data_IF_825167902568
#
_entry.id   IF_825167902568
#
_cell.length_a   1.000
_cell.length_b   1.000
_cell.length_c   1.000
_cell.angle_alpha   90.00
_cell.angle_beta   90.00
_cell.angle_gamma   90.00
#
_symmetry.space_group_name_H-M   'P 1'
#
loop_
_entity.id
_entity.type
_entity.pdbx_description
1 polymer ?
#
# COMPACT_ATOMS: atom_id res chain seq x y z
N UNK A 1 -21.28 17.16 -34.31
CA UNK A 1 -21.48 16.57 -33.42
C UNK A 1 -21.22 15.57 -32.84
N UNK A 2 -20.33 14.63 -32.97
CA UNK A 2 -19.64 13.41 -32.84
C UNK A 2 -18.38 14.04 -31.63
N UNK A 3 -17.66 14.51 -32.07
CA UNK A 3 -16.11 14.93 -31.38
C UNK A 3 -17.06 15.88 -30.00
N UNK A 4 -17.99 16.90 -30.37
CA UNK A 4 -18.32 17.11 -28.98
C UNK A 4 -18.89 16.20 -27.62
N UNK A 5 -19.52 15.07 -28.55
CA UNK A 5 -20.33 14.26 -27.60
C UNK A 5 -18.68 13.36 -27.23
N UNK A 6 -17.91 13.15 -27.76
CA UNK A 6 -16.43 11.90 -27.54
C UNK A 6 -15.46 13.04 -26.24
N UNK A 7 -15.45 14.54 -26.34
CA UNK A 7 -15.04 14.71 -25.77
C UNK A 7 -15.85 15.39 -24.05
N UNK A 8 -16.67 14.97 -24.17
CA UNK A 8 -17.75 15.28 -23.29
C UNK A 8 -17.39 14.02 -21.77
N UNK A 9 -17.40 12.90 -23.15
CA UNK A 9 -17.51 11.57 -22.72
C UNK A 9 -15.76 11.07 -22.11
N UNK A 10 -14.95 11.92 -22.49
CA UNK A 10 -13.54 12.02 -21.92
C UNK A 10 -13.42 12.84 -20.55
N UNK A 11 -14.22 13.76 -20.87
CA UNK A 11 -13.71 14.33 -19.68
C UNK A 11 -14.67 14.06 -18.21
N UNK A 12 -15.95 13.56 -18.58
CA UNK A 12 -16.82 13.13 -17.13
C UNK A 12 -15.78 11.63 -17.26
N UNK A 13 -15.55 10.51 -17.93
CA UNK A 13 -14.70 9.99 -17.41
C UNK A 13 -13.47 10.12 -17.29
N UNK A 14 -12.54 11.26 -17.23
CA UNK A 14 -11.79 11.73 -16.45
C UNK A 14 -11.92 12.25 -14.89
N UNK A 15 -12.97 13.04 -14.93
CA UNK A 15 -13.68 13.16 -13.59
C UNK A 15 -14.15 12.46 -12.96
N UNK A 16 -14.87 11.26 -13.32
CA UNK A 16 -15.48 10.55 -12.53
C UNK A 16 -14.54 9.23 -12.02
N UNK A 17 -13.34 9.07 -13.16
CA UNK A 17 -12.24 8.44 -12.96
C UNK A 17 -11.23 9.33 -11.53
N UNK A 18 -11.37 10.32 -11.32
CA UNK A 18 -10.52 10.84 -10.08
C UNK A 18 -11.25 10.17 -8.30
N UNK A 19 -12.99 10.41 -8.79
CA UNK A 19 -13.66 9.45 -7.83
C UNK A 19 -13.76 8.26 -7.71
N UNK A 20 -13.45 7.24 -8.12
CA UNK A 20 -13.18 5.99 -8.17
C UNK A 20 -11.98 5.08 -6.98
N UNK A 21 -12.11 5.39 -5.97
CA UNK A 21 -11.10 4.56 -5.53
C UNK A 21 -11.19 3.12 -6.14
N UNK A 22 -9.40 3.27 -6.75
CA UNK A 22 -9.50 1.73 -7.44
C UNK A 22 -9.75 0.53 -6.01
N UNK A 23 -10.25 -0.09 -6.71
CA UNK A 23 -10.11 -1.32 -5.23
C UNK A 23 -8.93 -1.67 -5.05
N UNK A 24 -8.03 -1.17 -4.02
CA UNK A 24 -6.92 -1.05 -3.54
C UNK A 24 -7.64 -2.77 -2.44
N UNK A 25 -6.27 -3.70 -2.82
CA UNK A 25 -6.45 -4.86 -1.68
C UNK A 25 -4.75 -4.88 -1.57
N UNK A 26 -4.61 -4.61 -0.20
CA UNK A 26 -3.44 -4.52 0.40
C UNK A 26 -3.38 -6.18 0.55
N UNK A 27 -2.09 -6.43 0.96
CA UNK A 27 -1.97 -8.00 1.35
C UNK A 27 -1.13 -7.63 2.45
N UNK A 28 -1.16 -8.17 3.44
CA UNK A 28 -0.24 -8.44 5.15
C UNK A 28 0.14 -9.68 4.87
N UNK A 29 1.13 -10.13 5.19
CA UNK A 29 1.78 -11.48 5.35
C UNK A 29 2.58 -11.85 6.79
N UNK A 30 1.52 -12.77 7.59
CA UNK A 30 2.09 -12.11 8.95
C UNK A 30 3.19 -13.74 9.12
N UNK A 31 3.74 -13.63 9.88
CA UNK A 31 4.96 -14.86 10.14
C UNK A 31 4.35 -16.36 10.37
N UNK A 32 2.74 -16.35 10.46
CA UNK A 32 2.52 -17.73 10.16
C UNK A 32 2.30 -18.31 8.92
N UNK A 33 2.48 -17.37 7.89
CA UNK A 33 2.16 -17.33 6.54
C UNK A 33 1.23 -16.95 6.16
N UNK A 34 -0.05 -16.75 7.07
CA UNK A 34 -1.23 -16.55 6.64
C UNK A 34 -1.13 -14.77 6.00
N UNK A 35 -1.76 -15.12 4.77
CA UNK A 35 -2.39 -13.81 3.76
C UNK A 35 -3.33 -13.04 4.52
N UNK A 36 -3.42 -11.83 5.00
CA UNK A 36 -4.54 -11.01 5.43
C UNK A 36 -4.85 -9.82 3.87
N UNK A 37 -5.92 -9.86 3.24
CA UNK A 37 -6.01 -8.98 2.44
C UNK A 37 -7.13 -7.96 3.15
N UNK A 38 -7.25 -7.06 2.24
CA UNK A 38 -7.99 -5.53 2.77
C UNK A 38 -7.88 -4.46 2.15
N UNK A 39 -7.92 -3.73 3.12
CA UNK A 39 -7.73 -1.65 3.01
C UNK A 39 -6.75 -1.42 3.95
N UNK A 40 -6.21 -1.42 3.95
CA UNK A 40 -4.60 -0.54 5.21
C UNK A 40 -5.12 0.80 5.33
N UNK A 41 -5.91 1.13 6.47
CA UNK A 41 -6.37 2.68 6.48
C UNK A 41 -4.97 3.30 7.74
N UNK A 42 -4.33 2.72 8.70
CA UNK A 42 -3.00 3.32 9.37
C UNK A 42 -1.80 1.99 9.30
N UNK A 43 -0.79 2.71 8.87
CA UNK A 43 0.43 1.83 9.61
C UNK A 43 1.04 3.17 10.61
N UNK A 44 1.66 2.58 11.47
CA UNK A 44 2.51 3.37 12.62
C UNK A 44 3.14 2.88 13.46
N UNK A 45 4.30 2.69 13.58
CA UNK A 45 5.33 1.88 14.77
C UNK A 45 5.12 0.65 14.69
N UNK A 46 4.70 -0.31 13.63
CA UNK A 46 4.97 -1.81 13.53
C UNK A 46 2.91 -2.23 13.74
N UNK A 47 2.24 -0.90 13.97
CA UNK A 47 0.70 -1.36 14.54
C UNK A 47 0.18 -1.24 13.11
N UNK A 48 -0.72 -1.87 12.24
CA UNK A 48 -1.36 -2.06 11.12
C UNK A 48 -2.78 -1.95 11.18
N UNK A 49 -3.55 -1.16 10.99
CA UNK A 49 -5.28 -1.67 10.50
C UNK A 49 -5.91 -1.89 9.45
N UNK A 50 -6.38 -2.74 9.51
CA UNK A 50 -6.66 -3.28 8.10
C UNK A 50 -8.11 -3.63 7.91
N UNK A 51 -8.92 -2.76 7.05
CA UNK A 51 -10.52 -3.04 6.80
C UNK A 51 -10.38 -4.59 6.67
N UNK A 52 -10.93 -6.11 6.21
CA UNK A 52 -11.32 -6.69 5.32
C UNK A 52 -12.48 -6.86 5.07
N UNK A 53 -13.13 -7.73 4.38
CA UNK A 53 -14.20 -8.40 4.32
C UNK A 53 -15.04 -8.51 5.69
N UNK A 54 -14.03 -8.91 6.60
CA UNK A 54 -14.92 -9.82 7.86
C UNK A 54 -14.95 -8.31 9.16
N UNK A 55 -14.66 -7.18 8.57
CA UNK A 55 -14.31 -6.02 9.33
C UNK A 55 -12.92 -5.82 9.45
N UNK A 56 -12.91 -4.84 10.50
CA UNK A 56 -11.55 -4.27 11.22
C UNK A 56 -10.97 -5.38 11.51
N UNK A 57 -9.67 -5.29 11.46
CA UNK A 57 -8.38 -5.87 12.60
C UNK A 57 -7.35 -4.94 12.87
N UNK A 58 -6.65 -5.34 13.27
CA UNK A 58 -5.54 -4.78 13.85
C UNK A 58 -4.43 -5.99 14.07
N UNK A 59 -3.29 -5.49 13.55
CA UNK A 59 -2.17 -6.52 13.52
C UNK A 59 -1.24 -5.97 14.17
N UNK A 60 -0.28 -6.21 14.55
CA UNK A 60 0.98 -5.73 15.63
C UNK A 60 2.42 -6.72 15.12
N UNK A 61 3.20 -6.04 14.75
CA UNK A 61 4.56 -6.44 14.02
C UNK A 61 5.82 -5.87 14.82
N UNK A 62 6.94 -6.74 15.12
CA UNK A 62 8.52 -5.59 15.11
C UNK A 62 8.66 -5.00 13.74
N UNK A 63 9.09 -3.66 13.87
CA UNK A 63 9.53 -2.80 12.91
C UNK A 63 10.94 -3.16 12.37
N UNK A 64 11.82 -4.05 12.00
CA UNK A 64 13.23 -3.78 11.86
C UNK A 64 13.59 -2.46 11.00
N UNK A 65 14.19 -1.74 11.49
CA UNK A 65 14.45 -0.19 10.38
C UNK A 65 16.13 -0.78 9.38
N UNK A 66 16.31 -1.68 10.38
CA UNK A 66 17.59 -2.28 9.13
C UNK A 66 17.40 -3.44 8.25
N UNK A 67 16.27 -4.08 7.83
CA UNK A 67 15.85 -5.05 7.10
C UNK A 67 14.34 -4.37 6.97
N UNK A 68 13.98 -3.56 6.32
CA UNK A 68 12.64 -3.20 6.00
C UNK A 68 12.48 -4.06 4.36
N UNK A 69 11.14 -4.55 4.47
CA UNK A 69 10.37 -5.58 3.67
C UNK A 69 9.16 -4.99 2.82
N UNK A 70 8.35 -3.77 3.45
CA UNK A 70 7.34 -3.49 2.99
C UNK A 70 7.81 -2.96 1.81
N UNK A 71 7.19 -3.23 0.62
CA UNK A 71 6.84 -2.95 -1.12
C UNK A 71 5.59 -2.08 -1.24
N UNK A 72 5.50 -0.66 -1.33
CA UNK A 72 4.48 -0.11 -1.94
C UNK A 72 4.46 0.28 -3.26
N UNK A 73 3.42 -0.32 -3.89
CA UNK A 73 3.00 0.27 -5.29
C UNK A 73 2.75 1.43 -6.00
N UNK A 74 3.55 2.58 -6.34
CA UNK A 74 2.82 3.82 -6.63
C UNK A 74 2.44 4.34 -7.95
N UNK A 75 1.50 4.95 -8.37
CA UNK A 75 1.43 4.87 -9.51
C UNK A 75 -0.29 4.96 -10.17
N UNK A 76 -0.60 5.84 -10.95
CA UNK A 76 -1.61 5.84 -11.76
C UNK A 76 -2.01 4.66 -13.18
N UNK A 77 -0.85 5.44 -13.98
CA UNK A 77 -0.45 4.92 -15.17
C UNK A 77 0.50 3.99 -15.48
N UNK A 78 1.76 4.50 -14.77
CA UNK A 78 2.94 3.77 -14.56
C UNK A 78 3.70 3.45 -13.34
N UNK A 79 3.46 1.78 -12.73
CA UNK A 79 3.73 1.90 -11.54
C UNK A 79 4.93 1.91 -11.55
N UNK A 80 5.60 2.12 -10.03
CA UNK A 80 6.60 1.89 -9.44
C UNK A 80 6.67 1.48 -8.25
N UNK A 81 8.06 0.70 -7.66
CA UNK A 81 7.57 -0.24 -6.74
C UNK A 81 8.63 0.63 -5.47
N UNK A 82 8.09 0.89 -4.45
CA UNK A 82 9.50 1.18 -3.64
C UNK A 82 9.48 0.21 -2.25
N UNK A 83 10.65 -0.05 -2.02
CA UNK A 83 10.96 -1.07 -0.90
C UNK A 83 11.41 -0.15 0.29
N UNK A 84 10.86 -0.32 1.54
CA UNK A 84 11.43 0.48 2.64
C UNK A 84 10.35 0.15 3.99
N UNK A 85 11.02 0.82 5.11
CA UNK A 85 9.95 0.58 6.12
C UNK A 85 8.71 1.92 5.91
N UNK A 86 7.25 1.12 5.81
CA UNK A 86 6.43 2.15 5.69
C UNK A 86 5.73 2.86 6.99
N UNK A 87 5.58 4.03 6.54
CA UNK A 87 4.14 4.64 7.92
C UNK A 87 3.08 4.81 6.85
N UNK A 88 1.95 4.96 6.99
CA UNK A 88 0.52 4.98 6.61
C UNK A 88 -0.20 5.99 7.22
N UNK A 89 -0.26 7.17 7.18
CA UNK A 89 -0.96 8.35 7.50
C UNK A 89 -2.21 8.56 7.36
N UNK A 90 -2.95 9.30 7.37
CA UNK A 90 -4.57 10.22 6.64
C UNK A 90 -4.46 10.17 5.57
N UNK A 91 -3.25 10.90 4.88
CA UNK A 91 -3.15 11.64 3.81
C UNK A 91 -2.11 11.12 3.18
N UNK A 92 -1.04 11.43 3.52
CA UNK A 92 0.38 10.47 3.00
C UNK A 92 0.59 9.18 3.29
N UNK A 93 1.87 8.33 2.66
CA UNK A 93 2.65 7.45 2.81
C UNK A 93 4.26 7.96 3.34
N UNK A 94 5.02 7.70 4.03
CA UNK A 94 6.21 7.89 3.98
C UNK A 94 6.89 6.32 4.21
N UNK A 95 7.67 6.16 2.93
CA UNK A 95 8.51 5.04 3.07
C UNK A 95 9.93 5.65 3.53
N UNK A 96 10.43 5.18 4.47
CA UNK A 96 12.22 4.84 5.10
C UNK A 96 12.75 4.09 4.16
N UNK A 97 13.93 4.71 3.26
CA UNK A 97 15.31 3.97 2.93
C UNK A 97 15.74 3.96 3.20
N UNK A 98 17.06 3.51 3.14
CA UNK A 98 18.40 3.60 3.61
C UNK A 98 19.69 4.59 2.72
N UNK A 99 18.42 4.79 1.41
CA UNK A 99 18.81 5.99 0.74
C UNK A 99 18.04 7.51 1.73
N UNK A 100 17.65 8.03 2.20
CA UNK A 100 16.32 8.47 2.58
C UNK A 100 15.19 8.35 2.91
N UNK A 101 14.36 9.18 3.29
CA UNK A 101 12.86 9.50 3.50
C UNK A 101 12.00 9.42 1.82
N UNK A 102 11.21 8.99 1.43
CA UNK A 102 9.96 9.62 0.18
C UNK A 102 8.73 9.26 0.62
N UNK A 103 8.41 10.31 0.34
CA UNK A 103 7.06 10.61 1.20
C UNK A 103 5.88 10.75 -0.64
N UNK A 104 4.90 10.17 -0.14
CA UNK A 104 3.80 10.14 -1.30
C UNK A 104 2.32 10.63 -0.88
N UNK A 105 1.61 11.34 -2.15
CA UNK A 105 0.56 11.22 -1.48
C UNK A 105 -0.98 9.77 -1.57
N UNK A 106 -1.38 9.88 -0.85
CA UNK A 106 -2.37 8.54 -0.34
C UNK A 106 -2.92 8.17 -2.19
N UNK A 107 -3.54 8.88 -2.52
CA UNK A 107 -4.66 9.02 -3.83
C UNK A 107 -3.66 8.48 -5.10
N UNK A 108 -2.15 8.41 -4.88
CA UNK A 108 -1.16 7.50 -5.58
C UNK A 108 -0.89 6.33 -5.56
N UNK A 109 -1.14 5.73 -4.39
CA UNK A 109 -1.35 4.68 -3.55
C UNK A 109 -1.88 3.48 -4.72
N UNK A 110 -1.32 2.16 -5.00
CA UNK A 110 -1.86 1.74 -5.57
C UNK A 110 -2.12 0.12 -4.84
N UNK A 111 -0.91 -0.14 -4.09
CA UNK A 111 -1.02 -1.63 -3.52
C UNK A 111 0.09 -0.82 -2.46
N UNK A 112 -0.13 -1.98 -1.15
CA UNK A 112 0.87 -2.00 0.08
C UNK A 112 1.08 -3.33 0.22
N UNK A 113 2.24 -4.45 0.17
CA UNK A 113 2.58 -5.09 0.64
C UNK A 113 3.72 -5.18 1.69
N UNK A 114 2.86 -5.68 3.16
CA UNK A 114 4.01 -5.81 4.21
C UNK A 114 4.43 -7.33 4.56
N UNK A 115 5.56 -7.53 4.98
CA UNK A 115 6.04 -8.83 5.63
C UNK A 115 6.07 -8.30 6.92
N UNK A 116 5.21 -9.41 7.55
CA UNK A 116 6.27 -10.29 8.62
C UNK A 116 7.88 -10.74 8.85
N UNK A 117 8.88 -10.33 9.42
CA UNK A 117 9.73 -11.44 9.90
C UNK A 117 9.47 -12.65 9.99
N UNK A 118 9.40 -13.70 9.12
CA UNK A 118 9.57 -15.12 9.02
C UNK A 118 10.73 -15.27 9.59
N UNK A 119 11.23 -15.58 10.55
CA UNK A 119 11.97 -16.37 11.00
C UNK A 119 12.63 -17.90 10.14
N UNK A 120 13.71 -16.69 8.91
CA UNK A 120 13.93 -17.61 7.81
C UNK A 120 14.77 -19.14 8.72
N UNK A 121 15.04 -20.32 8.65
CA UNK A 121 15.47 -21.64 9.05
C UNK A 121 16.67 -21.23 9.18
N UNK A 122 17.42 -20.95 10.01
CA UNK A 122 18.85 -21.15 9.87
C UNK A 122 19.22 -21.98 8.86
N UNK A 123 19.99 -21.18 7.78
CA UNK A 123 20.51 -21.64 6.69
C UNK A 123 21.73 -22.67 7.70
N UNK A 124 21.55 -24.43 7.19
CA UNK A 124 22.56 -24.96 7.44
C UNK A 124 23.36 -25.24 7.04
N UNK A 125 24.77 -24.09 7.17
CA UNK A 125 26.00 -24.04 6.21
C UNK A 125 26.96 -25.42 6.61
#
# INVERSE_FOLDING_TARGET
MLAKLLCIVTVCNLYLGWEVELPRKDLILLESGEKVEGHIITITNGIIEIKTDGGKKRITRDVNLHSPRDIVEIGIIRNKRHAGTVEYFADHIKITTSSGDIEFDRALVRKIIISHESALPPLNL
#
